data_IF_592365359512
#
_entry.id   IF_592365359512
#
_cell.length_a   1.000
_cell.length_b   1.000
_cell.length_c   1.000
_cell.angle_alpha   90.00
_cell.angle_beta   90.00
_cell.angle_gamma   90.00
#
_symmetry.space_group_name_H-M   'P 1'
#
loop_
_entity.id
_entity.type
_entity.pdbx_description
1 polymer ?
#
# COMPACT_ATOMS: atom_id res chain seq x y z
N UNK A 1 -23.59 14.56 -59.94
CA UNK A 1 -24.23 14.07 -58.78
C UNK A 1 -23.49 13.98 -57.54
N UNK A 2 -23.94 14.50 -56.49
CA UNK A 2 -22.90 14.15 -54.74
C UNK A 2 -22.18 14.90 -54.93
N UNK A 3 -22.83 16.51 -54.50
CA UNK A 3 -21.92 17.50 -53.28
C UNK A 3 -23.60 17.44 -52.72
N UNK A 4 -23.42 17.44 -51.61
CA UNK A 4 -24.64 18.01 -50.60
C UNK A 4 -25.94 17.43 -50.47
N UNK A 5 -25.28 16.56 -49.36
CA UNK A 5 -26.83 15.99 -48.37
C UNK A 5 -26.07 15.60 -46.92
N UNK A 6 -25.67 16.04 -46.03
CA UNK A 6 -25.36 16.13 -44.62
C UNK A 6 -25.06 17.26 -43.84
N UNK A 7 -25.98 18.34 -43.30
CA UNK A 7 -25.94 19.54 -42.64
C UNK A 7 -27.08 19.60 -42.06
N UNK A 8 -27.51 18.43 -41.24
CA UNK A 8 -28.73 18.36 -40.51
C UNK A 8 -28.69 17.34 -39.41
N UNK A 9 -28.87 17.18 -38.04
CA UNK A 9 -29.28 16.90 -37.46
C UNK A 9 -28.58 17.70 -36.08
N UNK A 10 -29.54 18.78 -35.81
CA UNK A 10 -29.31 19.08 -34.33
C UNK A 10 -30.68 18.45 -33.91
N UNK A 11 -30.63 18.41 -32.66
CA UNK A 11 -31.71 18.23 -32.05
C UNK A 11 -32.55 16.73 -31.54
N UNK A 12 -32.44 17.05 -30.30
CA UNK A 12 -33.51 15.73 -29.85
C UNK A 12 -32.73 14.57 -29.23
N UNK A 13 -31.92 13.97 -27.94
CA UNK A 13 -32.58 13.32 -27.12
C UNK A 13 -32.42 13.57 -25.59
N UNK A 14 -32.84 14.15 -24.70
CA UNK A 14 -32.30 14.53 -23.44
C UNK A 14 -33.79 13.67 -23.04
N UNK A 15 -32.66 12.93 -21.91
CA UNK A 15 -33.45 12.39 -20.45
C UNK A 15 -33.46 10.66 -20.36
N UNK A 16 -33.67 10.43 -19.23
CA UNK A 16 -33.63 9.36 -18.46
C UNK A 16 -32.98 8.06 -18.80
N UNK A 17 -32.11 7.76 -17.53
CA UNK A 17 -32.24 6.43 -17.44
C UNK A 17 -31.49 6.23 -15.88
N UNK A 18 -32.02 6.13 -14.76
CA UNK A 18 -31.72 5.34 -13.72
C UNK A 18 -30.41 5.48 -12.91
N UNK A 19 -30.38 6.21 -12.00
CA UNK A 19 -30.19 5.00 -10.49
C UNK A 19 -28.94 5.69 -9.12
N UNK A 20 -30.47 6.04 -8.70
CA UNK A 20 -30.08 6.39 -7.21
C UNK A 20 -29.50 4.80 -6.31
N UNK A 21 -28.44 4.66 -6.16
CA UNK A 21 -28.33 3.94 -5.12
C UNK A 21 -26.74 4.67 -4.04
N UNK A 22 -27.32 4.76 -2.97
CA UNK A 22 -26.27 5.19 -1.97
C UNK A 22 -25.16 4.76 -1.50
N UNK A 23 -24.14 5.02 -1.73
CA UNK A 23 -23.08 4.77 -1.75
C UNK A 23 -22.46 5.23 0.12
N UNK A 24 -22.97 4.10 1.26
CA UNK A 24 -22.52 4.10 2.15
C UNK A 24 -21.25 3.82 2.02
N UNK A 25 -20.50 5.13 2.23
CA UNK A 25 -19.07 5.35 2.87
C UNK A 25 -19.24 4.67 4.59
N UNK A 26 -18.40 3.82 4.70
CA UNK A 26 -18.20 3.43 5.90
C UNK A 26 -17.47 4.84 6.57
N UNK A 27 -17.83 5.96 7.18
CA UNK A 27 -17.15 6.24 8.14
C UNK A 27 -15.98 5.88 8.80
N UNK A 28 -14.94 6.19 8.24
CA UNK A 28 -13.81 6.29 9.03
C UNK A 28 -14.01 7.13 10.60
N UNK A 29 -14.30 6.35 11.39
CA UNK A 29 -14.14 7.10 12.68
C UNK A 29 -12.86 7.41 12.81
N UNK A 30 -12.22 9.00 12.59
CA UNK A 30 -11.26 9.46 12.81
C UNK A 30 -11.82 9.82 14.60
N UNK A 31 -11.02 8.78 15.11
CA UNK A 31 -11.05 8.72 16.98
C UNK A 31 -9.97 9.96 17.03
N UNK A 32 -10.43 11.37 17.02
CA UNK A 32 -10.10 12.44 17.76
C UNK A 32 -9.50 12.29 19.02
N UNK A 33 -8.73 11.00 19.48
CA UNK A 33 -8.17 11.45 20.66
C UNK A 33 -7.33 13.04 20.75
N UNK A 34 -8.02 13.53 21.46
CA UNK A 34 -7.78 14.89 22.67
C UNK A 34 -6.75 14.56 22.97
N UNK A 35 -5.18 15.26 22.77
CA UNK A 35 -4.13 15.06 23.41
C UNK A 35 -4.03 16.98 24.10
N UNK A 36 -4.56 16.75 25.33
CA UNK A 36 -4.49 18.36 25.59
C UNK A 36 -2.93 18.59 25.60
N UNK A 37 -2.88 19.82 25.49
CA UNK A 37 -1.28 20.56 26.35
C UNK A 37 -0.43 20.97 25.00
N UNK A 38 -0.35 22.25 24.69
CA UNK A 38 0.22 22.99 23.51
C UNK A 38 2.07 22.18 23.90
N UNK A 39 2.13 22.47 22.68
CA UNK A 39 3.58 23.59 22.39
C UNK A 39 4.16 23.67 20.54
N UNK A 40 3.99 24.68 20.39
CA UNK A 40 4.63 25.15 19.23
C UNK A 40 5.65 24.58 19.03
N UNK A 41 6.20 23.29 18.69
CA UNK A 41 7.63 22.54 18.47
C UNK A 41 6.90 22.40 17.30
N UNK A 42 8.44 22.79 16.01
CA UNK A 42 8.76 22.04 15.22
C UNK A 42 8.28 20.59 14.95
N UNK A 43 7.14 20.21 13.86
CA UNK A 43 6.54 18.92 13.78
C UNK A 43 7.58 18.33 12.73
N UNK A 44 8.43 17.65 14.12
CA UNK A 44 9.67 16.59 13.75
C UNK A 44 8.42 15.33 12.99
N UNK A 45 8.72 15.91 11.43
CA UNK A 45 7.85 14.92 10.43
C UNK A 45 8.10 13.62 10.74
N UNK A 46 7.65 12.53 10.69
CA UNK A 46 7.76 11.22 11.14
C UNK A 46 8.56 10.50 10.41
N UNK A 47 9.61 9.92 10.14
CA UNK A 47 10.21 9.69 9.05
C UNK A 47 9.28 8.77 8.33
N UNK A 48 9.06 8.89 6.73
CA UNK A 48 8.79 8.23 5.67
C UNK A 48 8.92 6.57 6.53
N UNK A 49 7.52 5.96 6.43
CA UNK A 49 7.13 4.71 7.36
C UNK A 49 7.53 3.71 6.22
N UNK A 50 8.60 3.12 6.37
CA UNK A 50 9.22 2.26 4.88
C UNK A 50 8.11 1.25 5.42
N UNK A 51 7.91 0.59 4.14
CA UNK A 51 6.92 -0.78 3.22
C UNK A 51 8.15 -1.95 4.15
N UNK A 52 7.06 -2.31 5.07
CA UNK A 52 7.46 -3.42 5.66
C UNK A 52 6.52 -4.82 6.21
N UNK A 53 6.93 -5.68 6.27
CA UNK A 53 6.50 -7.63 7.07
C UNK A 53 7.11 -8.10 7.86
N UNK A 54 6.18 -8.85 8.37
CA UNK A 54 6.57 -9.96 9.20
C UNK A 54 6.97 -10.89 8.84
N UNK A 55 7.83 -11.91 8.70
CA UNK A 55 8.07 -13.44 8.77
C UNK A 55 7.96 -14.19 10.39
N UNK A 56 7.18 -15.06 10.65
CA UNK A 56 7.12 -15.77 11.30
C UNK A 56 7.41 -16.97 11.35
N UNK A 57 8.85 -18.01 11.68
CA UNK A 57 9.11 -19.02 11.35
C UNK A 57 9.29 -19.83 12.31
N UNK A 58 8.69 -20.44 12.94
CA UNK A 58 9.23 -21.61 14.37
C UNK A 58 8.69 -20.67 15.84
N UNK A 59 8.26 -19.63 15.95
CA UNK A 59 8.66 -18.87 17.18
C UNK A 59 9.49 -17.64 17.06
N UNK A 60 10.02 -17.63 15.52
CA UNK A 60 10.69 -16.70 15.13
C UNK A 60 10.39 -15.15 14.94
N UNK A 61 10.32 -14.22 15.24
CA UNK A 61 9.78 -13.35 13.90
C UNK A 61 10.61 -12.44 13.30
N UNK A 62 10.88 -12.28 11.97
CA UNK A 62 11.93 -11.29 11.22
C UNK A 62 10.85 -9.79 10.87
N UNK A 63 11.69 -9.04 11.03
CA UNK A 63 11.04 -7.67 10.52
C UNK A 63 11.93 -7.76 9.22
N UNK A 64 11.10 -7.36 8.29
CA UNK A 64 11.72 -6.73 6.88
C UNK A 64 11.44 -5.30 6.38
N UNK A 65 12.23 -4.92 5.95
CA UNK A 65 11.71 -3.52 5.18
C UNK A 65 12.31 -2.96 4.43
N UNK A 66 11.99 -2.21 3.12
CA UNK A 66 12.42 -1.74 2.21
C UNK A 66 13.29 0.00 2.75
N UNK A 67 13.26 0.54 3.40
CA UNK A 67 14.00 1.77 3.93
C UNK A 67 13.07 2.79 3.82
N UNK A 68 12.33 2.99 2.78
CA UNK A 68 11.58 3.80 2.03
C UNK A 68 9.88 3.61 2.11
N UNK A 69 8.95 4.27 2.09
CA UNK A 69 7.77 4.40 2.22
C UNK A 69 6.93 3.99 0.72
N UNK A 70 7.64 4.23 -0.73
CA UNK A 70 7.40 4.12 -1.61
C UNK A 70 7.46 1.89 -2.46
N UNK A 71 7.92 1.12 -1.35
CA UNK A 71 8.69 -0.32 -1.67
C UNK A 71 7.20 -0.60 -1.39
N UNK A 72 7.80 -1.95 -1.98
CA UNK A 72 6.45 -3.23 -1.36
C UNK A 72 7.65 -4.52 -0.69
N UNK A 73 6.70 -4.84 -0.08
CA UNK A 73 6.79 -6.63 0.46
C UNK A 73 6.11 -7.52 -0.48
N UNK A 74 6.73 -8.26 -0.70
CA UNK A 74 6.06 -9.54 -1.21
C UNK A 74 6.66 -10.83 -0.55
N UNK A 75 5.57 -11.54 -0.36
CA UNK A 75 5.46 -13.08 0.69
C UNK A 75 5.39 -14.41 -0.55
N UNK A 76 5.60 -15.08 -0.26
CA UNK A 76 6.24 -16.49 -0.77
C UNK A 76 5.16 -17.18 0.30
N UNK A 77 4.03 -17.98 -0.30
CA UNK A 77 3.53 -19.10 0.70
C UNK A 77 3.68 -20.55 0.05
N UNK A 78 3.45 -21.49 1.30
CA UNK A 78 3.76 -22.82 0.74
C UNK A 78 1.98 -23.08 0.05
N UNK A 79 2.02 -24.61 -0.44
CA UNK A 79 0.87 -25.09 -0.53
C UNK A 79 -0.34 -24.93 0.92
N UNK A 80 0.19 -24.83 1.88
CA UNK A 80 -0.84 -25.03 3.08
C UNK A 80 -1.08 -23.24 3.38
N UNK A 81 -0.28 -22.77 2.52
CA UNK A 81 -0.59 -21.03 2.67
C UNK A 81 0.33 -20.19 4.13
N UNK A 82 1.51 -20.55 4.48
CA UNK A 82 2.29 -20.38 5.47
C UNK A 82 3.50 -19.95 4.85
N UNK A 83 3.32 -18.49 5.08
CA UNK A 83 4.36 -17.77 4.35
C UNK A 83 5.89 -18.16 5.18
N UNK A 84 6.63 -18.50 4.42
CA UNK A 84 8.13 -18.82 4.78
C UNK A 84 9.66 -17.67 3.84
N UNK A 85 8.76 -16.86 3.12
CA UNK A 85 9.27 -16.12 2.86
C UNK A 85 8.95 -14.69 2.29
N UNK A 86 9.66 -13.96 2.85
CA UNK A 86 9.56 -12.40 2.73
C UNK A 86 10.60 -11.31 1.67
N UNK A 87 10.43 -10.65 0.75
CA UNK A 87 11.37 -10.12 0.12
C UNK A 87 10.74 -8.44 -0.04
N UNK A 88 11.35 -7.68 0.34
CA UNK A 88 10.82 -6.15 0.79
C UNK A 88 12.07 -5.34 -0.36
N UNK A 89 11.50 -4.46 -2.16
CA UNK A 89 12.29 -4.10 -2.93
C UNK A 89 11.28 -2.68 -3.25
N UNK A 90 11.96 -1.66 -2.91
CA UNK A 90 11.44 0.01 -3.48
C UNK A 90 12.43 0.24 -4.90
N UNK A 91 13.74 -0.84 -5.22
CA UNK A 91 14.35 -0.17 -6.40
C UNK A 91 15.21 0.19 -6.37
N UNK A 92 15.74 0.80 -4.67
CA UNK A 92 16.88 1.22 -4.49
C UNK A 92 17.64 0.44 -3.02
N UNK A 93 16.16 0.18 -2.08
CA UNK A 93 16.70 -0.66 -1.47
C UNK A 93 15.98 -2.20 -1.09
N UNK A 94 17.02 -2.82 -0.72
CA UNK A 94 16.19 -4.05 -0.45
C UNK A 94 16.35 -4.91 1.18
N UNK A 95 15.70 -5.68 1.21
CA UNK A 95 16.06 -6.71 2.61
C UNK A 95 14.78 -8.29 2.00
N UNK A 96 15.23 -9.16 2.81
CA UNK A 96 14.82 -10.08 2.90
C UNK A 96 14.65 -11.34 3.90
N UNK A 97 13.96 -12.33 4.29
CA UNK A 97 13.96 -12.97 5.35
C UNK A 97 13.25 -14.10 4.51
N UNK A 98 13.71 -15.87 5.15
CA UNK A 98 13.22 -16.74 4.99
C UNK A 98 13.38 -18.13 5.81
N UNK A 99 12.42 -18.52 6.15
CA UNK A 99 12.56 -19.38 7.42
C UNK A 99 13.36 -20.31 7.67
N UNK A 100 14.37 -20.80 6.71
CA UNK A 100 15.53 -21.93 6.35
C UNK A 100 16.42 -20.98 6.68
N UNK A 101 16.92 -19.98 6.90
CA UNK A 101 18.13 -19.26 6.59
C UNK A 101 18.34 -17.95 7.53
N UNK A 102 16.69 -17.49 8.15
CA UNK A 102 16.87 -15.86 8.77
C UNK A 102 16.50 -14.91 7.77
N UNK A 103 17.22 -13.46 8.21
CA UNK A 103 17.48 -12.38 7.37
C UNK A 103 18.64 -12.64 6.09
N UNK A 104 18.22 -12.65 4.96
CA UNK A 104 18.77 -12.71 3.82
C UNK A 104 19.28 -11.25 3.39
N UNK A 105 20.03 -11.24 2.10
CA UNK A 105 20.64 -9.91 1.60
C UNK A 105 19.66 -8.61 1.93
N UNK A 106 20.16 -7.99 2.15
CA UNK A 106 20.13 -6.47 2.74
C UNK A 106 21.31 -5.66 1.59
N UNK A 107 20.33 -4.57 1.33
CA UNK A 107 20.80 -3.53 0.60
C UNK A 107 20.44 -1.85 0.53
N UNK A 108 21.19 -0.93 0.77
CA UNK A 108 20.98 0.54 0.87
C UNK A 108 20.23 0.68 2.39
N UNK A 109 19.04 1.21 2.19
CA UNK A 109 18.29 1.34 3.54
C UNK A 109 17.27 0.07 4.15
N UNK A 110 17.21 -1.02 3.09
CA UNK A 110 16.47 -2.14 3.24
C UNK A 110 17.05 -2.50 4.89
N UNK A 111 15.98 -3.16 5.74
CA UNK A 111 16.47 -3.50 7.12
C UNK A 111 15.89 -4.83 7.23
N UNK A 112 16.37 -5.88 7.56
CA UNK A 112 16.27 -7.35 8.10
C UNK A 112 16.72 -7.25 9.98
N UNK A 113 15.63 -7.69 10.68
CA UNK A 113 15.81 -7.81 12.32
C UNK A 113 15.24 -9.24 12.56
N UNK A 114 15.82 -9.77 13.32
CA UNK A 114 15.10 -11.00 14.24
C UNK A 114 14.79 -10.17 15.13
N UNK A 115 13.14 -10.39 15.95
CA UNK A 115 13.09 -10.26 17.26
C UNK A 115 12.86 -11.79 18.31
#
# INVERSE_FOLDING_TARGET
>A
MMEDLMRFIDLAIASVFAATILASAPALAVEKKVVPGGNLGIRKVAPPIAAGNTLECGGKTYKVKTGTNAGTCKQSKDSAGNVYQVICNDGENHASATCGKGCGATYGAGDCDLK
#
